data_IF_026980756158
#
_entry.id   IF_026980756158
#
_cell.length_a   1.000
_cell.length_b   1.000
_cell.length_c   1.000
_cell.angle_alpha   90.00
_cell.angle_beta   90.00
_cell.angle_gamma   90.00
#
_symmetry.space_group_name_H-M   'P 1'
#
loop_
_entity.id
_entity.type
_entity.pdbx_description
1 polymer ?
#
# COMPACT_ATOMS: atom_id res chain seq x y z
N UNK A 1 -25.84 -33.14 -26.44
CA UNK A 1 -25.23 -32.95 -25.46
C UNK A 1 -25.53 -31.20 -25.67
N UNK A 2 -25.82 -30.70 -26.45
CA UNK A 2 -26.62 -29.22 -26.33
C UNK A 2 -27.80 -29.15 -25.43
N UNK A 3 -28.51 -29.92 -25.50
CA UNK A 3 -29.77 -29.94 -24.89
C UNK A 3 -29.33 -30.37 -23.53
N UNK A 4 -28.62 -31.16 -23.45
CA UNK A 4 -28.48 -31.41 -21.77
C UNK A 4 -28.22 -29.72 -21.37
N UNK A 5 -26.91 -29.55 -21.88
CA UNK A 5 -26.57 -28.04 -21.33
C UNK A 5 -27.32 -26.81 -21.62
N UNK A 6 -27.86 -26.41 -22.30
CA UNK A 6 -29.00 -25.54 -22.64
C UNK A 6 -30.33 -25.55 -21.57
N UNK A 7 -30.60 -26.99 -20.97
CA UNK A 7 -31.56 -27.44 -20.04
C UNK A 7 -31.23 -26.62 -18.58
N UNK A 8 -29.75 -27.04 -18.49
CA UNK A 8 -29.04 -26.89 -17.58
C UNK A 8 -28.51 -25.69 -17.15
N UNK A 9 -28.25 -24.73 -18.23
CA UNK A 9 -27.40 -23.39 -18.27
C UNK A 9 -26.36 -23.35 -18.27
N UNK A 10 -25.30 -24.73 -18.48
CA UNK A 10 -24.08 -25.14 -18.39
C UNK A 10 -23.93 -24.40 -19.85
N UNK A 11 -22.56 -24.36 -19.99
CA UNK A 11 -21.65 -23.74 -20.92
C UNK A 11 -21.31 -24.95 -21.74
N UNK A 12 -21.40 -25.08 -22.89
CA UNK A 12 -21.21 -26.39 -23.65
C UNK A 12 -19.72 -26.43 -23.40
N UNK A 13 -18.92 -25.97 -23.52
CA UNK A 13 -17.65 -25.94 -23.55
C UNK A 13 -17.11 -26.46 -22.38
N UNK A 14 -17.78 -26.19 -20.96
CA UNK A 14 -17.96 -26.50 -19.77
C UNK A 14 -18.30 -28.13 -19.34
N UNK A 15 -19.43 -28.35 -20.10
CA UNK A 15 -19.78 -29.81 -20.66
C UNK A 15 -18.97 -31.02 -20.91
N UNK A 16 -18.04 -30.41 -21.96
CA UNK A 16 -17.37 -30.84 -22.44
C UNK A 16 -16.07 -31.42 -21.73
N UNK A 17 -15.86 -30.25 -21.24
CA UNK A 17 -14.66 -29.95 -19.98
C UNK A 17 -14.97 -31.25 -19.32
N UNK A 18 -16.06 -31.26 -18.81
CA UNK A 18 -16.52 -32.18 -17.26
C UNK A 18 -16.90 -33.53 -17.90
N UNK A 19 -16.80 -34.00 -19.20
CA UNK A 19 -17.18 -35.03 -19.58
C UNK A 19 -15.49 -35.94 -19.99
N UNK A 20 -14.39 -34.94 -20.54
CA UNK A 20 -13.11 -34.74 -20.48
C UNK A 20 -12.65 -35.74 -19.10
N UNK A 21 -12.81 -35.10 -18.25
CA UNK A 21 -12.16 -35.07 -17.36
C UNK A 21 -12.85 -36.49 -16.02
N UNK A 22 -14.20 -36.64 -16.73
CA UNK A 22 -14.87 -38.26 -16.05
C UNK A 22 -14.13 -38.97 -16.65
N UNK A 23 -14.08 -38.96 -18.52
CA UNK A 23 -13.51 -40.31 -18.98
C UNK A 23 -12.26 -40.66 -18.76
N UNK A 24 -11.21 -39.47 -17.95
CA UNK A 24 -10.11 -39.78 -17.58
C UNK A 24 -9.81 -40.27 -16.30
N UNK A 25 -10.30 -39.40 -15.12
CA UNK A 25 -10.19 -39.57 -13.37
C UNK A 25 -11.21 -40.25 -12.80
N UNK A 26 -12.80 -40.33 -14.04
CA UNK A 26 -13.81 -40.92 -12.88
C UNK A 26 -14.34 -39.39 -12.60
N UNK A 27 -15.56 -39.61 -11.23
CA UNK A 27 -15.47 -39.02 -10.50
C UNK A 27 -14.65 -37.58 -10.39
N UNK A 28 -13.09 -38.27 -9.76
CA UNK A 28 -12.30 -36.94 -9.24
C UNK A 28 -12.04 -36.22 -10.46
N UNK A 29 -12.52 -36.86 -11.47
CA UNK A 29 -11.58 -35.29 -12.72
C UNK A 29 -12.77 -34.00 -12.99
N UNK A 30 -14.07 -34.68 -12.38
CA UNK A 30 -14.74 -33.68 -12.27
C UNK A 30 -15.23 -33.09 -11.24
N UNK A 31 -15.04 -33.39 -9.65
CA UNK A 31 -14.81 -32.83 -8.43
C UNK A 31 -14.02 -31.65 -8.69
N UNK A 32 -14.13 -30.61 -8.27
CA UNK A 32 -13.10 -29.21 -7.73
C UNK A 32 -12.26 -29.91 -6.51
N UNK A 33 -11.01 -29.94 -6.98
CA UNK A 33 -10.07 -29.92 -6.22
C UNK A 33 -10.30 -28.31 -4.99
N UNK A 34 -10.32 -29.30 -3.68
CA UNK A 34 -9.88 -28.25 -2.71
C UNK A 34 -8.43 -27.33 -2.84
N UNK A 35 -7.53 -27.83 -3.58
CA UNK A 35 -6.36 -27.20 -3.56
C UNK A 35 -6.02 -27.39 -4.71
N UNK A 36 -4.67 -26.28 -5.45
CA UNK A 36 -4.20 -26.17 -6.35
C UNK A 36 -3.16 -27.62 -6.52
N UNK A 37 -2.96 -28.00 -7.48
CA UNK A 37 -1.68 -29.36 -8.11
C UNK A 37 -0.45 -28.66 -8.19
N UNK A 38 0.59 -29.39 -7.29
CA UNK A 38 1.88 -29.14 -7.27
C UNK A 38 2.37 -29.83 -8.13
N UNK A 39 3.11 -29.49 -8.86
CA UNK A 39 4.14 -30.07 -10.07
C UNK A 39 5.71 -29.71 -8.94
N UNK A 40 6.49 -30.84 -8.92
CA UNK A 40 7.75 -30.76 -8.78
C UNK A 40 8.65 -30.03 -9.67
N UNK A 41 10.03 -29.24 -9.99
CA UNK A 41 10.44 -28.92 -10.67
C UNK A 41 10.78 -29.69 -11.53
N UNK A 42 11.22 -30.63 -11.26
CA UNK A 42 12.11 -31.71 -12.08
C UNK A 42 10.88 -32.13 -12.56
N UNK A 43 9.47 -32.36 -12.74
CA UNK A 43 8.28 -32.58 -13.65
C UNK A 43 8.29 -31.52 -14.60
N UNK A 44 8.85 -30.03 -14.12
CA UNK A 44 8.44 -29.08 -15.20
C UNK A 44 9.47 -28.85 -16.20
N UNK A 45 10.46 -29.33 -15.81
CA UNK A 45 11.62 -29.44 -16.35
C UNK A 45 11.84 -30.67 -17.60
N UNK A 46 10.82 -31.84 -16.71
CA UNK A 46 10.72 -32.66 -17.56
C UNK A 46 9.73 -32.62 -19.18
N UNK A 47 8.57 -31.71 -18.77
CA UNK A 47 7.66 -31.20 -19.42
C UNK A 47 8.10 -30.31 -20.57
N UNK A 48 8.97 -29.23 -20.28
CA UNK A 48 9.61 -28.34 -21.19
C UNK A 48 10.20 -29.04 -22.40
N UNK A 49 11.45 -29.89 -21.45
CA UNK A 49 11.85 -30.72 -22.80
C UNK A 49 11.52 -31.66 -23.25
N UNK A 50 10.03 -32.25 -23.53
CA UNK A 50 9.72 -33.39 -24.14
C UNK A 50 8.59 -32.35 -25.22
N UNK A 51 8.65 -31.25 -24.99
CA UNK A 51 7.35 -30.45 -25.66
C UNK A 51 8.52 -29.69 -26.84
N UNK A 52 10.14 -29.08 -26.36
CA UNK A 52 10.52 -28.63 -26.96
C UNK A 52 12.21 -29.59 -27.93
N UNK A 53 12.03 -30.69 -27.21
CA UNK A 53 13.17 -31.43 -28.03
C UNK A 53 12.37 -33.01 -28.32
N UNK A 54 11.65 -33.02 -27.80
CA UNK A 54 11.04 -34.60 -27.73
C UNK A 54 9.98 -34.47 -28.77
N UNK A 55 9.56 -33.42 -29.37
CA UNK A 55 8.52 -33.30 -30.13
C UNK A 55 7.26 -33.51 -29.95
N UNK A 56 7.11 -33.52 -28.41
CA UNK A 56 5.63 -33.97 -28.48
C UNK A 56 4.56 -33.05 -28.23
N UNK A 57 3.78 -33.10 -28.97
CA UNK A 57 2.88 -32.25 -29.01
C UNK A 57 2.15 -31.68 -27.70
N UNK A 58 1.90 -30.68 -27.84
CA UNK A 58 1.48 -29.70 -26.40
C UNK A 58 0.09 -30.58 -25.58
N UNK A 59 -0.83 -31.31 -26.46
CA UNK A 59 -1.71 -31.56 -26.09
C UNK A 59 -1.61 -33.08 -25.51
N UNK A 60 -0.29 -33.77 -26.04
CA UNK A 60 0.27 -34.71 -25.11
C UNK A 60 0.72 -34.75 -23.93
N UNK A 61 2.16 -33.59 -24.40
CA UNK A 61 2.87 -33.14 -22.94
C UNK A 61 1.69 -33.03 -21.35
N UNK A 62 0.41 -32.47 -21.75
CA UNK A 62 -0.58 -32.05 -21.32
C UNK A 62 -1.01 -33.40 -19.93
N UNK A 63 -1.18 -34.41 -21.11
CA UNK A 63 -1.85 -35.85 -20.80
C UNK A 63 -1.10 -36.25 -19.69
N UNK A 64 0.45 -36.50 -20.63
CA UNK A 64 1.58 -37.27 -19.76
C UNK A 64 2.03 -36.70 -18.48
N UNK A 65 1.80 -35.66 -18.37
CA UNK A 65 2.70 -34.92 -16.89
C UNK A 65 1.45 -34.42 -16.49
N UNK A 66 0.01 -35.22 -16.45
CA UNK A 66 -1.62 -34.46 -16.27
C UNK A 66 -1.37 -33.22 -15.87
N UNK A 67 -0.94 -32.07 -16.22
CA UNK A 67 -0.78 -30.35 -16.45
C UNK A 67 -2.59 -30.27 -17.09
N UNK A 68 -3.16 -29.36 -16.52
CA UNK A 68 -4.45 -29.11 -16.07
C UNK A 68 -4.78 -27.72 -17.78
N UNK A 69 -3.41 -26.90 -18.10
CA UNK A 69 -3.50 -25.85 -18.75
C UNK A 69 -2.33 -25.79 -19.63
N UNK A 70 -2.94 -25.42 -20.93
CA UNK A 70 -2.05 -25.41 -22.13
C UNK A 70 -0.72 -23.81 -21.43
N UNK A 71 -1.51 -22.84 -20.71
CA UNK A 71 -0.90 -21.55 -20.13
C UNK A 71 -0.14 -21.96 -19.03
N UNK A 72 -0.24 -23.02 -18.39
CA UNK A 72 0.74 -23.33 -17.32
C UNK A 72 1.85 -24.16 -18.07
N UNK A 73 1.93 -25.30 -18.94
CA UNK A 73 2.89 -25.20 -19.76
C UNK A 73 4.21 -24.17 -20.64
N UNK A 74 2.92 -22.97 -21.02
CA UNK A 74 3.27 -22.09 -21.58
C UNK A 74 4.43 -21.25 -20.60
N UNK A 75 4.06 -20.36 -19.83
CA UNK A 75 4.39 -20.39 -18.82
C UNK A 75 5.69 -21.19 -18.16
N UNK A 76 5.80 -22.40 -17.88
CA UNK A 76 7.04 -22.94 -17.93
C UNK A 76 7.61 -23.21 -19.17
N UNK A 77 7.77 -22.63 -20.08
CA UNK A 77 8.93 -22.88 -21.10
C UNK A 77 9.25 -21.21 -21.15
N UNK A 78 8.81 -19.92 -21.47
CA UNK A 78 9.02 -19.05 -20.83
C UNK A 78 9.95 -18.95 -19.50
N UNK A 79 9.48 -19.96 -18.89
CA UNK A 79 10.81 -19.18 -17.49
C UNK A 79 11.72 -20.47 -17.56
N UNK A 80 11.60 -21.35 -18.48
CA UNK A 80 12.61 -22.40 -19.19
C UNK A 80 13.61 -21.42 -19.29
N UNK A 81 13.67 -21.17 -20.37
CA UNK A 81 14.21 -20.25 -21.95
C UNK A 81 14.65 -19.05 -21.02
N UNK A 82 14.50 -18.24 -19.85
CA UNK A 82 14.85 -17.30 -19.28
C UNK A 82 15.65 -17.42 -18.14
N UNK A 83 15.88 -19.03 -18.12
CA UNK A 83 16.27 -19.38 -16.94
C UNK A 83 15.85 -18.79 -15.46
N UNK A 84 14.72 -18.92 -15.39
CA UNK A 84 13.74 -18.99 -14.11
C UNK A 84 13.26 -19.63 -13.70
N UNK A 85 12.98 -20.59 -14.18
CA UNK A 85 12.27 -21.61 -13.73
C UNK A 85 13.20 -22.28 -12.61
N UNK A 86 14.67 -22.58 -12.65
CA UNK A 86 15.44 -23.30 -11.69
C UNK A 86 15.95 -22.71 -10.87
N UNK A 87 15.74 -20.81 -10.82
CA UNK A 87 16.03 -19.95 -10.26
C UNK A 87 15.27 -20.36 -8.65
N UNK A 88 16.12 -20.22 -7.57
CA UNK A 88 15.52 -20.41 -6.07
C UNK A 88 14.82 -19.35 -6.13
N UNK A 89 13.33 -19.77 -5.01
CA UNK A 89 12.62 -18.95 -4.71
C UNK A 89 12.88 -17.72 -4.18
N UNK A 90 12.97 -16.60 -4.86
CA UNK A 90 12.92 -15.25 -4.53
C UNK A 90 14.25 -14.45 -5.09
N UNK A 91 14.94 -15.58 -6.49
CA UNK A 91 15.60 -15.04 -7.23
C UNK A 91 15.28 -13.80 -8.06
N UNK A 92 15.42 -12.75 -7.75
CA UNK A 92 14.81 -11.80 -8.66
C UNK A 92 13.77 -10.55 -7.59
N UNK A 93 13.78 -11.01 -6.23
CA UNK A 93 13.34 -10.07 -5.06
C UNK A 93 14.30 -8.80 -5.25
N UNK A 94 14.07 -7.86 -5.64
CA UNK A 94 15.06 -6.91 -4.69
C UNK A 94 14.82 -6.69 -3.39
N UNK A 95 16.13 -6.95 -2.99
CA UNK A 95 16.11 -6.63 -1.49
C UNK A 95 15.83 -4.95 -1.09
N UNK A 96 14.95 -4.76 -0.21
CA UNK A 96 14.72 -3.38 -0.33
C UNK A 96 15.88 -2.90 0.87
N UNK A 97 16.52 -1.74 0.77
CA UNK A 97 17.06 -1.30 1.79
C UNK A 97 16.20 -0.98 2.96
N UNK A 98 16.18 -1.56 3.69
CA UNK A 98 15.33 -1.25 4.97
C UNK A 98 16.27 -0.02 5.62
N UNK A 99 15.75 1.15 5.68
CA UNK A 99 16.18 2.50 6.36
C UNK A 99 16.37 2.19 7.47
N UNK A 100 17.02 2.83 7.93
CA UNK A 100 17.31 3.18 9.99
C UNK A 100 16.08 3.26 10.55
N UNK A 101 15.93 2.34 11.59
CA UNK A 101 14.36 2.08 12.36
C UNK A 101 14.70 3.45 13.39
N UNK A 102 13.97 4.11 13.07
CA UNK A 102 13.50 5.12 13.83
C UNK A 102 12.79 5.24 15.13
N UNK A 103 12.87 5.41 16.59
CA UNK A 103 11.88 4.60 17.38
C UNK A 103 10.67 5.99 17.70
N UNK A 104 9.90 5.91 18.86
CA UNK A 104 8.93 6.49 18.63
C UNK A 104 9.19 8.14 19.19
N UNK A 105 9.44 7.97 20.56
CA UNK A 105 10.02 9.03 21.11
C UNK A 105 11.18 9.87 20.07
N UNK A 106 12.02 9.23 19.14
CA UNK A 106 12.72 9.94 18.43
C UNK A 106 11.99 10.82 17.41
N UNK A 107 11.32 9.97 17.01
CA UNK A 107 10.15 10.83 15.85
C UNK A 107 9.71 12.12 16.57
N UNK A 108 9.13 11.97 17.31
CA UNK A 108 8.69 12.96 18.73
C UNK A 108 9.81 13.89 18.39
N UNK A 109 11.28 14.10 19.12
CA UNK A 109 12.32 15.07 19.02
C UNK A 109 12.37 15.53 17.49
N UNK A 110 12.56 14.44 16.35
CA UNK A 110 12.51 15.10 14.90
C UNK A 110 11.52 16.04 14.68
N UNK A 111 10.24 15.88 15.09
CA UNK A 111 9.50 17.07 14.70
C UNK A 111 9.45 18.13 15.44
N UNK A 112 9.32 17.74 16.69
CA UNK A 112 9.72 19.05 17.02
C UNK A 112 10.63 20.01 16.87
N UNK A 113 12.45 19.63 16.51
CA UNK A 113 13.29 20.17 16.08
C UNK A 113 13.13 20.59 14.81
N UNK A 114 11.96 20.20 13.94
CA UNK A 114 12.06 20.32 12.57
C UNK A 114 10.88 21.72 12.58
N UNK A 115 10.02 21.92 13.57
CA UNK A 115 8.83 22.60 13.89
C UNK A 115 9.67 24.20 14.14
N UNK A 116 11.09 24.04 15.05
CA UNK A 116 11.66 25.40 15.82
C UNK A 116 12.40 25.74 14.89
N UNK A 117 13.35 25.06 13.99
CA UNK A 117 13.64 25.39 12.90
C UNK A 117 13.48 25.83 11.28
N UNK A 118 12.00 26.60 12.06
CA UNK A 118 11.16 26.86 10.68
C UNK A 118 10.93 25.58 9.77
N UNK A 119 10.51 24.94 9.70
CA UNK A 119 10.36 23.74 9.27
C UNK A 119 11.03 23.35 7.82
N UNK A 120 12.92 23.44 8.27
CA UNK A 120 13.84 22.70 7.52
C UNK A 120 13.88 21.48 7.83
N UNK A 121 12.81 20.84 6.63
CA UNK A 121 13.25 19.46 6.49
C UNK A 121 14.71 18.93 6.22
N UNK A 122 15.30 19.40 5.22
CA UNK A 122 16.65 19.10 5.01
C UNK A 122 17.73 18.95 5.61
N UNK A 123 17.81 20.04 6.68
CA UNK A 123 18.70 19.96 7.61
C UNK A 123 18.08 19.41 8.94
N UNK A 124 16.99 19.20 9.39
CA UNK A 124 16.57 17.87 9.68
C UNK A 124 16.91 16.78 9.62
N UNK A 125 16.60 16.28 8.48
CA UNK A 125 16.83 14.95 8.06
C UNK A 125 18.59 14.74 7.71
N UNK A 126 19.35 15.63 7.52
CA UNK A 126 20.56 15.74 7.99
C UNK A 126 21.18 15.30 9.40
N UNK A 127 20.66 16.28 10.17
CA UNK A 127 21.26 16.07 11.86
C UNK A 127 20.24 14.87 12.28
N UNK A 128 19.39 14.32 11.95
CA UNK A 128 19.35 12.94 12.56
C UNK A 128 19.37 11.70 11.37
N UNK A 129 19.97 12.13 10.61
CA UNK A 129 20.34 10.92 9.52
C UNK A 129 19.10 10.13 9.21
N UNK A 130 17.67 10.77 8.42
CA UNK A 130 16.41 10.18 8.30
C UNK A 130 16.13 10.84 7.14
N UNK A 131 15.75 9.96 6.17
CA UNK A 131 15.20 10.82 5.05
C UNK A 131 13.84 11.66 5.06
N UNK A 132 14.21 12.64 4.71
CA UNK A 132 13.20 13.95 3.94
C UNK A 132 12.14 13.88 3.88
N UNK A 133 11.40 12.40 3.13
CA UNK A 133 10.33 12.50 2.76
C UNK A 133 9.39 11.83 4.42
N UNK A 134 10.44 11.64 5.17
CA UNK A 134 10.15 10.59 6.38
C UNK A 134 9.83 12.34 7.78
N UNK A 135 10.74 13.16 7.49
CA UNK A 135 10.38 14.18 8.33
C UNK A 135 9.32 15.07 8.01
N UNK A 136 8.88 15.06 6.46
CA UNK A 136 7.98 15.79 6.18
C UNK A 136 6.79 15.09 6.62
N UNK A 137 6.59 13.66 6.28
CA UNK A 137 5.58 13.21 6.44
C UNK A 137 4.84 13.10 8.03
N UNK A 138 5.84 12.84 9.11
CA UNK A 138 5.51 12.96 10.28
C UNK A 138 5.41 14.41 10.95
N UNK A 139 5.55 15.58 10.16
CA UNK A 139 5.39 17.30 10.57
C UNK A 139 4.37 17.41 10.56
N UNK A 140 4.00 17.01 9.31
CA UNK A 140 2.36 16.96 8.30
C UNK A 140 1.32 16.27 9.30
N UNK A 141 2.11 15.00 9.54
CA UNK A 141 0.58 14.08 10.31
C UNK A 141 0.71 14.91 11.71
N UNK A 142 1.73 15.46 12.34
CA UNK A 142 0.98 15.99 13.14
C UNK A 142 0.90 17.47 13.54
N UNK A 143 0.70 18.92 12.39
CA UNK A 143 -0.20 19.80 11.99
C UNK A 143 -1.10 19.37 11.92
N UNK A 144 -1.67 18.61 11.15
CA UNK A 144 -3.05 17.72 10.58
C UNK A 144 -3.94 18.07 12.19
N UNK A 145 -3.01 16.73 12.66
CA UNK A 145 -3.81 16.35 13.94
C UNK A 145 -3.27 17.19 15.60
N UNK A 146 -2.91 17.85 15.50
CA UNK A 146 -2.43 18.05 16.78
C UNK A 146 -1.51 16.97 17.71
N UNK A 147 -1.59 16.06 17.54
CA UNK A 147 -1.61 14.70 18.15
C UNK A 147 -0.10 13.67 18.14
N UNK A 148 0.25 13.33 18.93
CA UNK A 148 1.72 12.57 18.73
C UNK A 148 1.32 11.32 18.24
N UNK A 149 0.18 10.98 18.96
CA UNK A 149 0.04 9.25 18.46
C UNK A 149 0.31 8.87 17.52
N UNK A 150 -0.40 9.88 16.19
CA UNK A 150 -0.48 9.42 15.30
C UNK A 150 1.04 9.12 14.63
N UNK A 151 2.00 9.31 15.14
CA UNK A 151 3.58 9.00 14.59
C UNK A 151 3.48 7.34 15.24
N UNK A 152 2.83 6.92 16.07
CA UNK A 152 3.41 5.05 16.59
C UNK A 152 2.72 4.59 15.53
N UNK A 153 3.71 3.58 15.46
CA UNK A 153 3.43 2.32 14.51
C UNK A 153 2.36 1.40 14.86
N UNK A 154 1.44 1.31 14.01
CA UNK A 154 0.41 0.53 14.41
C UNK A 154 0.48 -0.93 13.25
N UNK A 155 1.56 -1.14 12.36
CA UNK A 155 1.64 -1.87 11.51
C UNK A 155 1.18 -3.31 12.39
N UNK A 156 0.74 -4.46 11.69
CA UNK A 156 0.59 -5.83 12.47
C UNK A 156 0.09 -5.99 14.16
N UNK A 157 -0.65 -4.65 14.62
CA UNK A 157 -2.28 -4.65 15.07
C UNK A 157 -3.15 -4.76 15.35
N UNK A 158 -3.87 -5.51 15.54
CA UNK A 158 -5.42 -5.43 15.75
C UNK A 158 -6.28 -4.12 15.99
N UNK A 159 -6.72 -3.72 15.11
CA UNK A 159 -7.55 -2.29 14.97
C UNK A 159 -8.56 -3.20 16.33
N UNK A 160 -8.97 -1.79 17.14
CA UNK A 160 -10.07 -1.59 18.34
C UNK A 160 -10.72 -2.52 17.59
N UNK A 161 -11.57 -3.15 18.56
CA UNK A 161 -13.03 -3.74 17.91
C UNK A 161 -13.92 -3.07 17.32
N UNK A 162 -14.61 -2.93 16.81
CA UNK A 162 -16.45 -1.94 16.80
C UNK A 162 -17.15 -2.09 17.61
N UNK A 163 -17.14 -0.83 18.38
CA UNK A 163 -17.82 -0.99 19.42
C UNK A 163 -17.24 -0.68 21.16
N UNK A 164 -16.14 -0.61 21.17
CA UNK A 164 -15.47 -0.09 22.61
C UNK A 164 -15.71 1.65 22.37
N UNK A 165 -16.59 2.10 22.99
CA UNK A 165 -16.72 3.47 23.38
C UNK A 165 -15.27 4.19 23.79
N UNK A 166 -14.97 5.74 23.08
CA UNK A 166 -13.72 5.76 24.35
C UNK A 166 -14.28 6.20 25.49
N UNK A 167 -13.46 5.50 26.49
CA UNK A 167 -13.34 6.21 27.50
C UNK A 167 -13.59 7.37 28.12
N UNK A 168 -14.72 7.79 29.00
CA UNK A 168 -14.31 9.15 29.62
C UNK A 168 -13.00 10.08 29.52
N UNK A 169 -12.15 9.44 29.84
CA UNK A 169 -10.67 10.18 29.73
C UNK A 169 -10.21 10.76 27.90
N UNK A 170 -10.14 9.40 27.46
CA UNK A 170 -10.10 9.44 26.27
C UNK A 170 -10.62 10.96 25.25
N UNK A 171 -12.42 10.78 25.81
CA UNK A 171 -13.22 11.59 25.27
C UNK A 171 -13.06 13.27 25.79
N UNK A 172 -12.54 13.33 26.84
CA UNK A 172 -12.16 14.68 27.48
C UNK A 172 -10.85 14.77 27.14
N UNK A 173 -9.12 13.83 26.53
CA UNK A 173 -8.43 14.62 25.91
C UNK A 173 -8.64 14.97 24.79
N UNK A 174 -9.40 14.43 23.83
CA UNK A 174 -10.55 14.53 22.66
C UNK A 174 -10.75 16.11 22.47
N UNK A 175 -11.71 16.20 23.51
CA UNK A 175 -12.20 17.49 23.84
C UNK A 175 -11.31 18.89 24.00
N UNK A 176 -10.58 18.16 24.93
CA UNK A 176 -9.39 19.26 25.55
C UNK A 176 -8.36 19.66 24.16
N UNK A 177 -8.09 19.08 23.17
CA UNK A 177 -7.17 19.31 22.17
C UNK A 177 -8.22 20.01 21.09
N UNK A 178 -9.31 19.53 21.07
CA UNK A 178 -10.31 20.61 19.90
C UNK A 178 -10.19 21.88 20.33
N UNK A 179 -10.24 21.93 21.99
CA UNK A 179 -10.45 23.67 22.55
C UNK A 179 -8.83 24.11 22.34
N UNK A 180 -7.99 23.22 22.46
CA UNK A 180 -6.68 23.72 22.47
C UNK A 180 -6.28 24.36 21.25
N UNK A 181 -6.50 23.40 19.92
CA UNK A 181 -6.03 24.34 18.93
C UNK A 181 -7.52 25.15 18.42
N UNK A 182 -8.34 25.44 18.78
CA UNK A 182 -9.60 26.63 18.81
C UNK A 182 -8.84 27.59 19.43
N UNK A 183 -8.31 27.91 20.32
CA UNK A 183 -7.35 28.81 21.43
C UNK A 183 -6.12 29.65 20.25
N UNK A 184 -5.52 28.18 19.80
CA UNK A 184 -4.18 28.87 19.36
C UNK A 184 -4.76 29.42 17.39
N UNK A 185 -5.88 28.80 17.45
CA UNK A 185 -6.29 29.60 15.81
C UNK A 185 -7.21 31.25 16.45
N UNK A 186 -7.84 31.02 17.40
CA UNK A 186 -8.19 32.56 17.88
C UNK A 186 -6.59 33.73 18.17
N UNK A 187 -5.58 32.66 18.44
CA UNK A 187 -4.86 33.74 19.01
C UNK A 187 -3.76 34.07 17.64
N UNK A 188 -4.18 33.32 16.38
CA UNK A 188 -3.29 33.93 15.21
C UNK A 188 -4.10 34.99 15.34
N UNK A 189 -5.37 34.53 14.61
CA UNK A 189 -6.48 35.87 14.19
C UNK A 189 -6.78 36.65 14.90
N UNK A 190 -6.50 36.99 16.28
CA UNK A 190 -5.98 38.00 16.98
C UNK A 190 -5.03 38.81 16.69
N UNK A 191 -3.90 38.48 16.59
CA UNK A 191 -2.18 39.24 16.18
C UNK A 191 -2.47 39.03 14.99
N UNK A 192 -3.19 38.66 13.95
CA UNK A 192 -3.18 39.32 12.47
C UNK A 192 -3.76 40.50 12.49
N UNK A 193 -5.40 40.31 13.17
CA UNK A 193 -5.87 41.26 13.29
C UNK A 193 -5.28 43.32 14.13
N UNK A 194 -4.49 42.58 15.06
CA UNK A 194 -3.19 43.53 15.67
C UNK A 194 -2.86 44.35 14.83
N UNK A 195 -2.17 43.61 13.59
CA UNK A 195 -1.30 43.88 13.10
C UNK A 195 -1.55 44.65 11.66
N UNK A 196 -2.58 44.45 11.16
CA UNK A 196 -3.90 45.24 10.04
C UNK A 196 -4.44 46.53 10.59
N UNK A 197 -4.59 46.51 12.25
CA UNK A 197 -4.95 48.04 13.00
C UNK A 197 -3.75 48.66 12.72
N UNK A 198 -2.33 48.37 13.54
CA UNK A 198 -0.97 48.92 13.31
C UNK A 198 -0.44 49.49 12.14
N UNK A 199 -1.20 48.43 10.33
CA UNK A 199 -0.38 49.06 9.15
C UNK A 199 -1.38 50.22 8.72
N UNK A 200 -2.82 50.11 9.41
CA UNK A 200 -3.70 51.08 8.64
C UNK A 200 -3.30 52.46 10.12
N UNK A 201 -3.25 52.38 10.82
CA UNK A 201 -2.69 53.77 11.89
C UNK A 201 -1.50 54.18 11.31
N UNK A 202 -0.58 53.36 10.64
CA UNK A 202 0.60 54.02 9.97
C UNK A 202 0.55 54.64 8.26
N UNK A 203 -0.47 54.23 8.25
CA UNK A 203 -0.91 54.39 6.63
C UNK A 203 -1.73 56.12 6.86
N UNK A 204 -1.99 56.35 8.03
CA UNK A 204 -3.43 57.26 8.38
C UNK A 204 -2.20 58.14 9.21
N UNK A 205 -0.86 58.25 9.94
CA UNK A 205 -0.25 59.06 9.96
C UNK A 205 1.07 59.32 8.98
N UNK A 206 0.83 58.95 7.55
CA UNK A 206 2.00 59.16 7.16
C UNK A 206 1.76 61.03 6.74
N UNK A 207 2.22 61.94 6.94
CA UNK A 207 2.49 62.67 6.59
C UNK A 207 2.88 63.24 5.07
N UNK A 208 3.43 62.29 4.14
CA UNK A 208 2.48 62.03 2.50
C UNK A 208 1.61 62.35 2.09
N UNK A 209 1.04 61.04 2.82
CA UNK A 209 -0.78 60.73 1.95
C UNK A 209 -1.87 61.93 2.24
N UNK A 210 -2.01 62.64 3.28
CA UNK A 210 -2.43 63.90 3.74
C UNK A 210 -2.47 64.96 3.03
N UNK A 211 -1.54 65.30 1.88
CA UNK A 211 -0.91 66.45 1.52
C UNK A 211 -1.65 65.88 0.00
N UNK A 212 -2.26 64.51 -0.49
CA UNK A 212 -2.46 64.30 -2.32
C UNK A 212 -4.16 64.88 -2.17
N UNK A 213 -4.89 65.23 -1.07
CA UNK A 213 -6.26 64.87 -0.77
C UNK A 213 -6.92 66.56 -0.78
N UNK A 214 -6.25 67.57 -0.73
CA UNK A 214 -6.38 69.16 -0.09
C UNK A 214 -6.25 69.84 -1.56
N UNK A 215 -7.10 69.51 -2.23
CA UNK A 215 -6.98 70.83 -3.32
C UNK A 215 -8.33 71.38 -3.37
#
# INVERSE_FOLDING_TARGET
MKVFADYNGIHDGSLRRWIKGFLQEGVLGVRRSATNRRYSIDLKVAAVVDYQDNGLSRQEVLHKYNIRSNSQLTDWVIRYNSGKLLAPKGAGKRVRKMGRKVSYDEKIKIVQWALDHDSDYQVTAKEFDVSYNRVYDWVRKYQATGNWEVLKDRRGKKPRPKGDALTREEQLEEENRQLKAKVRRLEVERAFAKKLREIRNREVDDPQNTKRFRN
#
